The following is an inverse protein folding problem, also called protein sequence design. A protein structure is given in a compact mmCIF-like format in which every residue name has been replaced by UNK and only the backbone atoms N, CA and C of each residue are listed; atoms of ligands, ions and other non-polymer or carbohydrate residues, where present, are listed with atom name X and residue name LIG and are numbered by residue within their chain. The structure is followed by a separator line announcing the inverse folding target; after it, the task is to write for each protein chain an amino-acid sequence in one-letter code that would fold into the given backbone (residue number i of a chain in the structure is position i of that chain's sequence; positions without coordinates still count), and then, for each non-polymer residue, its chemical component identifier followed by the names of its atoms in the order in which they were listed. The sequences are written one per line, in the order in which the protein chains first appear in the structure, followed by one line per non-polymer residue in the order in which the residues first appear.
data_IF_136138416054
#
_entry.id   IF_136138416054
#
_cell.length_a   1.000
_cell.length_b   1.000
_cell.length_c   1.000
_cell.angle_alpha   90.00
_cell.angle_beta   90.00
_cell.angle_gamma   90.00
#
_symmetry.space_group_name_H-M   'P 1'
#
loop_
_entity.id
_entity.type
_entity.pdbx_description
1 polymer ?
#
# COMPACT_ATOMS: atom_id res chain seq x y z
N UNK A 1 13.44 -11.88 -12.82
CA UNK A 1 12.05 -11.65 -13.86
C UNK A 1 12.72 -10.25 -14.60
N UNK A 2 11.99 -9.94 -16.30
CA UNK A 2 12.57 -8.89 -16.71
C UNK A 2 12.21 -7.21 -15.83
N UNK A 3 13.04 -6.20 -16.41
CA UNK A 3 12.64 -5.09 -15.25
C UNK A 3 11.11 -4.61 -15.98
N UNK A 4 10.88 -4.75 -17.14
CA UNK A 4 9.27 -4.40 -16.66
C UNK A 4 8.73 -4.85 -16.10
N UNK A 5 8.53 -6.26 -16.21
CA UNK A 5 7.96 -7.15 -15.28
C UNK A 5 7.37 -6.20 -13.78
N UNK A 6 9.20 -6.03 -13.28
CA UNK A 6 8.89 -5.98 -11.99
C UNK A 6 8.53 -4.22 -11.83
N UNK A 7 8.43 -3.47 -13.27
CA UNK A 7 8.05 -2.03 -13.01
C UNK A 7 6.35 -1.81 -12.80
N UNK A 8 5.93 -2.67 -13.86
CA UNK A 8 4.48 -3.37 -13.86
C UNK A 8 4.04 -3.36 -12.58
N UNK A 9 4.53 -4.02 -11.63
CA UNK A 9 3.98 -3.97 -10.00
C UNK A 9 4.40 -2.97 -9.05
N UNK A 10 5.04 -2.44 -9.19
CA UNK A 10 5.86 -1.08 -8.68
C UNK A 10 4.69 0.03 -8.55
N UNK A 11 4.23 -0.08 -7.21
CA UNK A 11 3.54 1.50 -6.88
C UNK A 11 4.99 2.37 -6.20
N UNK A 12 5.23 3.43 -6.77
CA UNK A 12 6.38 4.44 -6.49
C UNK A 12 5.76 5.70 -5.68
N UNK A 13 6.37 5.23 -4.25
CA UNK A 13 5.75 5.83 -2.99
C UNK A 13 6.46 7.10 -2.68
N UNK A 14 5.67 8.48 -2.87
CA UNK A 14 6.15 9.31 -1.57
C UNK A 14 4.89 9.72 -0.66
N UNK A 15 4.79 9.48 0.46
CA UNK A 15 4.02 9.62 1.47
C UNK A 15 4.83 10.61 2.90
N UNK A 16 5.69 10.97 2.65
CA UNK A 16 6.28 11.83 3.45
C UNK A 16 5.55 12.76 4.13
N UNK A 17 5.70 13.19 5.41
CA UNK A 17 4.70 14.50 5.60
C UNK A 17 5.21 15.97 5.59
N UNK A 18 6.53 15.82 4.63
CA UNK A 18 7.38 16.46 4.26
C UNK A 18 7.71 16.58 2.78
N UNK A 19 6.73 15.56 1.61
CA UNK A 19 6.53 16.13 0.46
C UNK A 19 6.47 16.86 -0.10
N UNK A 20 7.40 18.10 -0.78
CA UNK A 20 6.26 18.92 -1.48
C UNK A 20 6.15 18.75 -3.28
N UNK A 21 5.41 19.61 -3.78
CA UNK A 21 5.09 19.25 -4.91
C UNK A 21 5.90 19.44 -6.13
N UNK A 22 7.20 19.69 -5.80
CA UNK A 22 8.26 19.35 -6.62
C UNK A 22 8.68 17.89 -6.73
N UNK A 23 8.56 17.43 -5.28
CA UNK A 23 9.13 16.08 -5.43
C UNK A 23 7.92 15.19 -5.79
N UNK A 24 6.81 15.50 -5.85
CA UNK A 24 5.38 14.74 -6.36
C UNK A 24 5.52 14.53 -8.05
N UNK A 25 5.91 16.01 -8.54
CA UNK A 25 6.24 16.29 -9.72
C UNK A 25 7.34 15.20 -10.36
N UNK A 26 8.33 15.15 -9.38
CA UNK A 26 9.57 13.99 -9.56
C UNK A 26 8.67 12.87 -9.80
N UNK A 27 8.33 12.34 -8.67
CA UNK A 27 7.78 10.44 -8.51
C UNK A 27 6.50 10.68 -9.99
N UNK A 28 5.83 11.12 -10.33
CA UNK A 28 5.23 11.34 -11.42
C UNK A 28 5.68 11.27 -12.70
N UNK A 29 7.13 11.71 -12.71
CA UNK A 29 7.76 11.55 -13.78
C UNK A 29 8.95 10.31 -14.24
N UNK A 30 9.31 9.92 -12.63
CA UNK A 30 9.35 9.06 -12.60
C UNK A 30 8.90 7.76 -13.22
N UNK A 31 7.68 7.66 -12.76
CA UNK A 31 6.57 6.74 -12.96
C UNK A 31 6.04 6.29 -14.39
N UNK A 32 6.09 7.60 -15.17
CA UNK A 32 6.14 7.64 -16.77
C UNK A 32 7.05 7.19 -17.20
N UNK A 33 8.21 7.33 -16.88
CA UNK A 33 9.58 6.90 -17.28
C UNK A 33 9.85 5.44 -17.42
N UNK A 34 9.72 5.24 -16.21
CA UNK A 34 9.96 3.87 -16.16
C UNK A 34 8.72 2.71 -16.48
N UNK A 35 7.11 3.10 -16.41
CA UNK A 35 6.13 2.69 -16.51
C UNK A 35 5.61 1.99 -15.43
N UNK A 36 5.52 2.32 -14.51
CA UNK A 36 5.45 1.57 -13.02
C UNK A 36 3.52 1.61 -12.84
N UNK A 37 3.38 0.78 -12.26
CA UNK A 37 2.14 0.70 -11.83
C UNK A 37 1.15 1.48 -11.33
N UNK A 38 1.72 2.57 -10.49
CA UNK A 38 1.51 3.57 -9.96
C UNK A 38 2.39 4.22 -9.33
N UNK A 39 1.61 5.64 -8.96
CA UNK A 39 2.43 6.36 -8.10
C UNK A 39 1.30 6.32 -6.26
N UNK A 40 2.03 6.13 -5.65
CA UNK A 40 1.25 6.41 -3.77
C UNK A 40 1.98 7.48 -3.77
N UNK A 41 0.42 8.66 -2.71
CA UNK A 41 0.79 9.70 -2.45
C UNK A 41 -0.12 9.94 -1.16
N UNK A 42 0.22 10.74 -0.36
CA UNK A 42 -0.49 11.76 0.30
C UNK A 42 -2.31 12.12 0.14
N UNK A 43 -3.17 12.28 0.31
CA UNK A 43 -4.36 12.54 -0.67
C UNK A 43 -4.16 13.93 -1.12
N UNK A 44 -3.96 14.89 -0.03
CA UNK A 44 -3.63 16.76 -1.18
C UNK A 44 -2.90 16.58 -2.52
N UNK A 45 -2.45 15.23 -2.74
CA UNK A 45 -1.51 15.27 -3.75
C UNK A 45 -2.32 14.59 -5.25
N UNK A 46 -3.32 14.40 -4.97
CA UNK A 46 -4.27 13.50 -5.85
C UNK A 46 -4.48 14.07 -7.28
N UNK A 47 -5.06 15.63 -7.17
CA UNK A 47 -5.29 16.09 -8.14
C UNK A 47 -4.15 16.52 -8.77
N UNK A 48 -3.00 16.86 -8.29
CA UNK A 48 -1.72 17.16 -8.86
C UNK A 48 -1.35 16.31 -9.18
N UNK A 49 -1.43 14.56 -9.49
CA UNK A 49 -1.00 13.36 -10.15
C UNK A 49 -1.99 13.38 -11.11
N UNK A 50 -2.96 13.40 -11.07
CA UNK A 50 -4.11 13.21 -11.64
C UNK A 50 -4.09 13.68 -13.27
N UNK A 51 -3.52 15.42 -13.05
CA UNK A 51 -2.85 16.54 -14.39
C UNK A 51 -1.23 15.71 -14.51
N UNK A 52 -0.65 15.38 -13.70
CA UNK A 52 0.76 14.71 -14.32
C UNK A 52 0.69 13.82 -15.04
N UNK A 53 -0.52 12.50 -14.77
CA UNK A 53 -0.41 11.52 -15.38
C UNK A 53 -1.44 11.05 -16.47
N UNK A 54 -1.96 12.27 -16.71
CA UNK A 54 -3.09 12.22 -18.42
C UNK A 54 -2.16 11.56 -18.95
N UNK A 55 -3.15 10.66 -19.75
CA UNK A 55 -2.73 9.53 -20.70
C UNK A 55 -1.65 8.65 -20.50
N UNK A 56 -0.86 8.61 -19.52
CA UNK A 56 -0.23 7.35 -19.25
C UNK A 56 0.13 6.25 -18.61
N UNK A 57 -1.19 6.00 -18.41
CA UNK A 57 -1.74 4.68 -18.02
C UNK A 57 -1.10 4.57 -16.55
N UNK A 58 -0.15 5.82 -15.83
CA UNK A 58 -0.24 5.21 -15.05
C UNK A 58 -1.04 5.40 -13.66
N UNK A 59 -1.64 4.60 -12.87
CA UNK A 59 -2.01 4.80 -11.97
C UNK A 59 -1.92 5.98 -10.47
N UNK A 60 -2.92 6.59 -10.04
CA UNK A 60 -2.96 7.47 -8.84
C UNK A 60 -3.36 6.72 -7.70
N UNK A 61 -2.51 5.96 -6.46
CA UNK A 61 -3.16 5.54 -5.63
C UNK A 61 -2.98 6.67 -4.38
N UNK A 62 -3.83 6.42 -3.09
CA UNK A 62 -3.48 7.11 -1.99
C UNK A 62 -3.62 6.69 -0.73
N UNK A 63 -3.02 6.96 -0.09
CA UNK A 63 -2.88 6.64 1.77
C UNK A 63 -3.88 6.95 2.68
N UNK A 64 -4.51 6.63 3.25
CA UNK A 64 -5.68 6.71 3.99
C UNK A 64 -5.63 6.52 5.20
N UNK A 65 -6.27 7.32 6.52
CA UNK A 65 -5.93 7.35 7.89
C UNK A 65 -4.48 6.62 8.58
N UNK A 66 -3.80 7.14 7.87
CA UNK A 66 -2.27 6.61 7.81
C UNK A 66 -1.53 7.77 9.03
N UNK A 67 -0.45 7.05 9.19
CA UNK A 67 -0.31 5.88 9.47
C UNK A 67 -0.88 5.14 10.83
N UNK A 68 -1.70 5.51 11.77
CA UNK A 68 -2.30 5.79 13.01
C UNK A 68 -3.31 4.95 12.88
N UNK A 69 -3.93 4.58 12.09
CA UNK A 69 -5.63 3.82 11.62
C UNK A 69 -6.57 4.29 13.08
N UNK A 70 -6.16 4.80 13.93
CA UNK A 70 -7.28 4.65 15.17
C UNK A 70 -8.46 6.01 14.64
N UNK A 71 -8.50 6.36 13.75
CA UNK A 71 -9.40 7.43 13.35
C UNK A 71 -11.30 6.78 13.34
N UNK A 72 -12.13 7.01 13.49
CA UNK A 72 -13.57 6.66 13.32
C UNK A 72 -13.50 6.54 12.46
N UNK A 73 -14.72 5.40 12.26
CA UNK A 73 -15.18 4.70 11.00
C UNK A 73 -15.63 5.72 10.35
N UNK A 74 -16.61 6.51 10.96
CA UNK A 74 -17.54 7.41 9.89
C UNK A 74 -16.16 8.54 9.13
N UNK A 75 -14.87 9.05 10.32
CA UNK A 75 -14.04 9.95 9.45
C UNK A 75 -13.33 8.91 8.02
N UNK A 76 -13.46 7.94 8.79
CA UNK A 76 -12.47 7.17 7.24
C UNK A 76 -13.30 7.03 6.14
N UNK A 77 -14.87 6.95 6.24
CA UNK A 77 -15.68 6.62 5.35
C UNK A 77 -15.56 8.11 4.41
N UNK A 78 -16.26 8.82 5.24
CA UNK A 78 -15.68 10.44 4.94
C UNK A 78 -14.55 10.67 3.64
N UNK A 79 -13.41 10.22 4.02
CA UNK A 79 -12.47 10.45 3.56
C UNK A 79 -12.37 10.14 2.42
N UNK A 80 -12.66 8.30 2.24
CA UNK A 80 -12.77 7.62 1.37
C UNK A 80 -13.44 7.99 0.35
N UNK A 81 -14.61 8.65 0.56
CA UNK A 81 -15.65 9.28 -0.67
C UNK A 81 -15.20 10.21 -1.50
N UNK A 82 -14.25 11.37 -0.56
CA UNK A 82 -13.01 12.33 -1.05
C UNK A 82 -12.40 11.84 -1.74
N UNK A 83 -12.00 10.92 -1.59
CA UNK A 83 -10.74 10.61 -2.52
C UNK A 83 -11.24 9.67 -3.39
N UNK A 84 -12.37 9.08 -3.68
CA UNK A 84 -12.92 9.23 -4.74
C UNK A 84 -13.44 9.99 -5.82
N UNK A 85 -14.20 10.87 -5.04
CA UNK A 85 -14.13 11.79 -5.71
C UNK A 85 -13.07 13.09 -6.58
N UNK A 86 -12.01 12.86 -5.95
CA UNK A 86 -10.66 13.07 -6.53
C UNK A 86 -10.19 12.51 -7.42
N UNK A 87 -10.67 11.49 -7.56
CA UNK A 87 -10.29 10.54 -9.05
C UNK A 87 -8.97 9.71 -8.58
N UNK A 88 -8.78 8.72 -7.23
CA UNK A 88 -8.28 7.91 -7.03
C UNK A 88 -8.53 6.65 -7.45
N UNK A 89 -7.52 5.94 -8.10
CA UNK A 89 -7.10 4.86 -9.02
C UNK A 89 -7.68 3.38 -7.84
N UNK A 90 -6.69 3.75 -6.20
CA UNK A 90 -6.70 2.61 -5.25
C UNK A 90 -6.38 3.17 -4.14
N UNK A 91 -6.70 2.52 -3.06
CA UNK A 91 -6.43 3.12 -2.19
C UNK A 91 -5.73 1.99 -0.97
N UNK A 92 -4.90 2.29 -0.20
CA UNK A 92 -4.28 2.42 0.98
C UNK A 92 -4.53 2.48 2.07
N UNK A 93 -5.14 2.08 3.48
CA UNK A 93 -5.68 2.32 4.04
C UNK A 93 -5.11 1.66 5.50
N UNK A 94 -4.70 2.24 6.78
CA UNK A 94 -4.67 1.52 8.19
C UNK A 94 -6.15 0.97 8.86
N UNK A 95 -6.56 0.31 9.04
CA UNK A 95 -7.72 -0.27 9.72
C UNK A 95 -6.84 -0.34 11.07
N UNK A 96 -8.11 -0.62 12.28
CA UNK A 96 -7.91 -0.09 13.54
C UNK A 96 -8.00 -1.35 14.19
N UNK A 97 -6.12 -1.67 14.09
CA UNK A 97 -5.71 -3.12 14.27
C UNK A 97 -5.90 -3.33 16.21
N UNK A 98 -6.07 -2.16 16.69
CA UNK A 98 -6.49 -1.75 18.42
C UNK A 98 -7.81 -2.65 18.45
N UNK A 99 -8.47 -2.44 17.86
CA UNK A 99 -10.01 -3.69 17.75
C UNK A 99 -9.90 -4.69 17.84
N UNK A 100 -9.22 -5.07 16.51
CA UNK A 100 -8.83 -6.69 16.76
C UNK A 100 -7.81 -7.10 17.64
N UNK A 101 -6.98 -6.78 18.61
CA UNK A 101 -6.60 -7.30 19.07
C UNK A 101 -6.66 -7.22 20.62
N UNK A 102 -8.11 -6.32 20.46
CA UNK A 102 -8.75 -6.08 21.68
C UNK A 102 -10.17 -7.52 22.25
N UNK A 103 -10.15 -8.29 21.06
CA UNK A 103 -10.93 -9.28 21.19
C UNK A 103 -12.18 -8.56 20.25
N UNK A 104 -12.20 -7.53 19.51
CA UNK A 104 -13.53 -7.05 18.65
C UNK A 104 -13.03 -7.23 17.49
N UNK A 105 -12.82 -8.44 17.04
CA UNK A 105 -13.22 -8.69 15.48
C UNK A 105 -13.95 -8.17 14.62
N UNK A 106 -15.30 -8.08 15.21
CA UNK A 106 -16.59 -8.39 14.23
C UNK A 106 -16.72 -6.69 14.24
N UNK A 107 -16.11 -5.78 15.26
CA UNK A 107 -15.76 -4.18 14.46
C UNK A 107 -15.21 -3.90 13.80
N UNK A 108 -13.65 -5.17 14.00
CA UNK A 108 -12.49 -4.77 12.80
C UNK A 108 -13.05 -5.42 11.50
N UNK A 109 -13.99 -6.03 11.45
CA UNK A 109 -14.26 -6.34 10.38
C UNK A 109 -15.30 -5.30 9.38
N UNK A 110 -16.36 -4.46 10.48
CA UNK A 110 -17.14 -3.85 9.94
C UNK A 110 -16.85 -2.50 9.53
N UNK A 111 -15.72 -2.08 10.25
CA UNK A 111 -14.94 -0.60 9.61
C UNK A 111 -14.09 -0.53 8.25
N UNK A 112 -13.79 -2.49 7.89
CA UNK A 112 -13.11 -2.56 6.56
C UNK A 112 -14.27 -2.11 6.02
N UNK A 113 -15.17 -3.44 5.93
CA UNK A 113 -16.73 -3.27 4.66
C UNK A 113 -17.15 -1.99 4.57
N UNK A 114 -17.00 -0.86 5.50
CA UNK A 114 -17.63 -0.12 5.34
C UNK A 114 -16.74 0.68 4.49
N UNK A 115 -15.46 0.72 4.69
CA UNK A 115 -14.27 1.46 4.04
C UNK A 115 -14.54 1.31 2.21
N UNK A 116 -15.05 -0.54 2.60
CA UNK A 116 -14.63 -1.58 0.97
C UNK A 116 -15.98 -0.41 0.43
N UNK A 117 -17.14 -0.52 1.10
CA UNK A 117 -18.13 0.04 0.55
C UNK A 117 -18.39 1.63 0.09
N UNK A 118 -17.91 1.94 0.56
CA UNK A 118 -17.28 3.85 0.10
C UNK A 118 -16.32 3.29 -0.44
N UNK A 119 -15.32 2.79 -1.07
CA UNK A 119 -14.53 2.79 -2.14
C UNK A 119 -15.37 3.26 -3.71
N UNK A 120 -16.13 2.51 -3.56
CA UNK A 120 -17.58 1.74 -5.07
C UNK A 120 -16.32 1.62 -5.69
N UNK A 121 -16.34 0.18 -5.60
CA UNK A 121 -15.54 -0.58 -6.76
C UNK A 121 -14.25 -0.09 -6.32
N UNK A 122 -13.23 0.72 -6.45
CA UNK A 122 -11.76 1.20 -6.37
C UNK A 122 -10.94 -0.13 -5.38
N UNK A 123 -9.80 -0.69 -6.17
CA UNK A 123 -8.96 -1.69 -4.74
C UNK A 123 -8.82 -1.16 -4.29
N UNK A 124 -9.20 -1.56 -2.57
CA UNK A 124 -8.71 -1.46 -1.44
C UNK A 124 -7.36 -2.17 -0.52
N UNK A 125 -6.79 -1.60 -0.37
CA UNK A 125 -5.40 -2.39 0.49
C UNK A 125 -5.73 -2.16 2.01
N UNK A 126 -5.75 -3.16 3.00
CA UNK A 126 -5.18 -3.27 4.48
C UNK A 126 -3.82 -2.94 4.70
N UNK A 127 -3.24 -1.90 5.02
CA UNK A 127 -2.13 -1.98 5.80
C UNK A 127 -2.01 -2.61 7.21
N UNK A 128 -1.43 -3.41 7.17
CA UNK A 128 -1.95 -4.46 8.73
C UNK A 128 -0.83 -4.27 9.53
N UNK A 129 0.39 -3.66 9.35
CA UNK A 129 1.38 -3.40 10.71
C UNK A 129 2.09 -4.71 11.23
N UNK A 130 2.32 -5.80 10.44
CA UNK A 130 2.50 -7.13 11.20
C UNK A 130 3.82 -7.57 11.61
N UNK A 131 4.30 -6.93 11.60
CA UNK A 131 5.90 -6.95 12.44
C UNK A 131 6.39 -6.97 14.48
N UNK A 132 5.22 -5.80 14.22
CA UNK A 132 5.01 -6.60 15.89
C UNK A 132 4.39 -7.40 16.36
N UNK A 133 3.15 -7.67 15.88
CA UNK A 133 2.34 -8.68 16.25
C UNK A 133 2.84 -10.24 16.09
N UNK A 134 1.99 -11.10 16.93
CA UNK A 134 2.54 -12.60 16.99
C UNK A 134 1.66 -13.01 15.93
N UNK A 135 2.15 -14.60 15.75
CA UNK A 135 1.91 -15.19 14.26
C UNK A 135 0.47 -15.51 14.78
N UNK A 136 -0.43 -15.54 16.00
CA UNK A 136 -1.44 -15.61 15.70
C UNK A 136 -2.43 -14.61 15.15
N UNK A 137 -2.28 -13.33 15.76
CA UNK A 137 -2.64 -12.00 15.60
C UNK A 137 -2.31 -11.98 14.00
N UNK A 138 -0.99 -12.15 13.82
CA UNK A 138 -0.73 -11.83 12.25
C UNK A 138 -2.33 -12.67 11.28
N UNK A 139 -2.01 -14.02 11.72
CA UNK A 139 -3.04 -14.30 11.05
C UNK A 139 -4.18 -14.28 11.18
N UNK A 140 -4.61 -14.09 11.60
CA UNK A 140 -6.27 -13.26 12.42
C UNK A 140 -6.50 -11.49 11.67
N UNK A 141 -5.74 -10.84 11.40
CA UNK A 141 -5.28 -9.52 10.73
C UNK A 141 -5.84 -9.82 9.41
N UNK A 142 -5.02 -10.58 8.70
CA UNK A 142 -5.00 -10.88 7.43
C UNK A 142 -6.84 -11.63 6.81
N UNK A 143 -6.78 -12.63 7.64
CA UNK A 143 -8.62 -13.29 7.56
C UNK A 143 -9.22 -12.18 7.92
N UNK A 144 -9.01 -11.46 8.81
CA UNK A 144 -10.23 -10.62 9.31
C UNK A 144 -10.41 -9.35 8.11
N UNK A 145 -9.52 -9.04 8.03
CA UNK A 145 -9.19 -8.19 6.42
C UNK A 145 -9.89 -8.76 5.22
N UNK A 146 -9.38 -9.89 5.20
CA UNK A 146 -10.48 -10.89 3.80
C UNK A 146 -11.26 -10.46 3.88
N UNK A 147 -11.99 -10.88 5.13
CA UNK A 147 -13.64 -10.92 5.50
C UNK A 147 -13.95 -10.11 5.10
N UNK A 148 -13.62 -8.45 5.46
CA UNK A 148 -13.95 -7.40 5.50
C UNK A 148 -14.42 -6.91 4.25
N UNK A 149 -13.60 -7.88 2.84
CA UNK A 149 -13.66 -7.36 1.50
C UNK A 149 -12.11 -6.64 0.92
N UNK A 150 -11.56 -6.22 2.05
CA UNK A 150 -9.99 -5.86 1.18
C UNK A 150 -9.56 -6.66 -0.35
N UNK A 151 -9.08 -5.81 -1.34
CA UNK A 151 -8.83 -6.30 -2.50
C UNK A 151 -7.24 -6.78 -2.16
N UNK A 152 -6.49 -6.29 -0.99
CA UNK A 152 -5.03 -6.26 -1.04
C UNK A 152 -5.21 -6.46 0.75
N UNK A 153 -4.06 -7.55 1.26
CA UNK A 153 -3.54 -6.90 2.71
C UNK A 153 -1.57 -6.77 1.78
N UNK A 154 -1.44 -5.64 3.27
CA UNK A 154 -0.38 -4.87 3.10
C UNK A 154 0.34 -5.15 4.65
N UNK A 155 1.88 -5.83 4.46
CA UNK A 155 2.33 -6.27 5.22
C UNK A 155 2.62 -4.97 6.45
N UNK A 156 3.14 -3.82 5.65
CA UNK A 156 3.48 -2.73 6.69
C UNK A 156 3.28 -1.16 6.07
N UNK A 157 3.29 -0.02 7.07
CA UNK A 157 3.03 1.58 6.59
C UNK A 157 4.37 1.92 6.05
N UNK A 158 5.21 1.35 6.57
CA UNK A 158 6.88 1.71 6.36
C UNK A 158 7.83 2.58 7.17
N UNK A 159 6.15 3.15 8.09
CA UNK A 159 6.53 3.87 9.38
C UNK A 159 6.57 3.33 10.90
N UNK A 160 7.12 4.09 11.98
CA UNK A 160 7.36 3.72 12.88
C UNK A 160 7.77 2.18 13.15
N UNK A 161 6.79 1.45 13.95
CA UNK A 161 7.03 0.11 13.88
C UNK A 161 7.24 -0.82 12.80
N UNK A 162 6.22 0.08 11.42
CA UNK A 162 6.53 -0.64 10.53
C UNK A 162 7.27 -1.51 9.73
N UNK A 163 7.68 -2.47 10.17
CA UNK A 163 8.71 -3.62 9.46
C UNK A 163 9.04 -3.29 8.08
N UNK A 164 10.18 -4.35 7.75
CA UNK A 164 10.59 -4.41 6.57
C UNK A 164 9.70 -5.65 5.76
N UNK A 165 9.20 -5.63 4.55
CA UNK A 165 8.79 -6.74 3.95
C UNK A 165 10.02 -8.10 3.71
N UNK A 166 10.23 -8.99 4.60
CA UNK A 166 10.75 -9.83 4.40
C UNK A 166 10.64 -11.09 3.71
N UNK A 167 11.10 -11.92 3.16
CA UNK A 167 10.69 -12.98 2.51
C UNK A 167 9.92 -14.07 2.93
N UNK A 168 9.77 -14.57 4.50
CA UNK A 168 9.52 -15.53 5.49
C UNK A 168 8.12 -14.69 5.89
N UNK A 169 7.84 -13.46 5.62
CA UNK A 169 6.88 -12.69 6.00
C UNK A 169 5.51 -12.69 5.17
N UNK A 170 6.33 -12.29 4.22
CA UNK A 170 5.35 -12.32 2.46
C UNK A 170 5.07 -13.48 2.38
N UNK A 171 5.76 -14.34 2.76
CA UNK A 171 5.04 -15.93 2.25
C UNK A 171 4.56 -16.50 2.93
N UNK A 172 4.69 -16.09 4.09
CA UNK A 172 3.03 -16.40 5.16
C UNK A 172 1.80 -15.21 5.13
N UNK A 173 2.15 -14.49 4.78
CA UNK A 173 1.10 -14.14 4.26
C UNK A 173 0.61 -14.37 2.73
N UNK A 174 0.96 -14.18 2.22
CA UNK A 174 0.61 -15.46 0.74
C UNK A 174 0.05 -16.80 0.91
N UNK A 175 0.35 -17.42 2.32
CA UNK A 175 0.01 -18.76 2.64
C UNK A 175 -1.18 -18.44 3.22
N UNK A 176 -1.74 -17.59 3.83
CA UNK A 176 -2.48 -16.98 4.71
C UNK A 176 -3.68 -16.46 3.90
N UNK A 177 -3.39 -15.45 3.10
CA UNK A 177 -4.80 -14.58 2.11
C UNK A 177 -5.19 -15.69 1.45
N UNK A 178 -6.52 -16.27 1.17
CA UNK A 178 -6.83 -17.17 -0.07
C UNK A 178 -7.49 -16.31 -0.79
N UNK A 179 -7.92 -15.15 -0.70
CA UNK A 179 -9.06 -13.76 -1.82
C UNK A 179 -8.58 -13.25 -2.22
N UNK A 180 -7.36 -12.29 -0.91
CA UNK A 180 -6.80 -11.11 -1.16
C UNK A 180 -5.58 -11.62 -2.07
N UNK A 181 -4.99 -10.09 -2.42
CA UNK A 181 -3.71 -10.50 -2.70
C UNK A 181 -2.80 -9.66 -1.96
N UNK A 182 -1.53 -9.88 -2.22
CA UNK A 182 -0.69 -9.78 -1.25
C UNK A 182 0.37 -8.24 -1.79
N UNK A 183 0.02 -7.18 -1.69
CA UNK A 183 0.83 -5.99 -1.47
C UNK A 183 2.09 -6.12 -0.27
N UNK A 184 3.34 -5.80 -1.09
CA UNK A 184 4.58 -5.68 -0.20
C UNK A 184 5.52 -4.32 0.06
N UNK A 185 5.70 -3.71 0.98
CA UNK A 185 6.15 -2.24 1.37
C UNK A 185 7.12 -2.44 2.49
N UNK A 186 8.33 -1.86 2.33
CA UNK A 186 9.29 -1.58 3.22
C UNK A 186 10.51 -2.34 3.15
N UNK A 187 11.52 -1.24 2.88
CA UNK A 187 12.80 -2.08 2.69
C UNK A 187 13.10 -2.47 1.32
N UNK A 188 12.29 -2.86 0.38
CA UNK A 188 12.15 -3.31 -0.57
C UNK A 188 13.32 -2.14 -1.97
N UNK A 189 14.98 -2.39 -1.76
CA UNK A 189 15.42 -1.04 -2.62
C UNK A 189 15.98 -1.70 -3.38
N UNK A 190 16.67 -2.75 -4.12
CA UNK A 190 17.21 -3.36 -4.89
C UNK A 190 16.50 -4.11 -6.15
N UNK A 191 17.04 -4.47 -7.47
CA UNK A 191 16.32 -5.68 -8.06
C UNK A 191 16.04 -6.96 -7.42
N UNK A 192 17.19 -7.19 -6.54
CA UNK A 192 17.15 -8.68 -5.96
C UNK A 192 15.90 -8.51 -4.70
N UNK A 193 15.92 -7.49 -4.14
CA UNK A 193 14.90 -7.53 -2.88
C UNK A 193 13.63 -7.88 -3.99
N UNK A 194 12.79 -6.87 -4.70
CA UNK A 194 11.83 -6.82 -5.47
C UNK A 194 11.66 -8.65 -6.01
N UNK A 195 12.83 -9.23 -6.78
CA UNK A 195 12.74 -10.58 -6.93
C UNK A 195 11.72 -11.30 -5.92
N UNK A 196 12.82 -11.43 -5.03
CA UNK A 196 12.65 -12.00 -4.09
C UNK A 196 11.43 -12.53 -2.95
N UNK A 197 10.70 -11.16 -3.22
CA UNK A 197 9.22 -10.67 -2.36
C UNK A 197 8.62 -11.02 -3.71
N UNK A 198 8.66 -10.91 -4.75
CA UNK A 198 7.72 -11.94 -5.75
C UNK A 198 7.89 -13.13 -5.85
N UNK A 199 8.99 -13.33 -5.81
CA UNK A 199 8.71 -14.93 -5.70
C UNK A 199 8.55 -15.57 -4.23
N UNK A 200 8.24 -14.58 -3.09
CA UNK A 200 7.73 -14.71 -1.51
C UNK A 200 6.35 -14.99 -1.92
N UNK A 201 5.42 -14.73 -3.11
CA UNK A 201 4.46 -14.39 -3.27
C UNK A 201 3.61 -13.17 -3.34
N UNK A 202 4.18 -12.03 -3.19
CA UNK A 202 3.72 -10.56 -3.16
C UNK A 202 3.29 -10.30 -5.02
N UNK A 203 2.13 -9.94 -4.91
CA UNK A 203 1.92 -9.40 -6.50
C UNK A 203 1.91 -7.63 -6.57
N UNK A 204 2.34 -7.38 -6.27
CA UNK A 204 2.48 -5.63 -5.76
C UNK A 204 3.34 -4.74 -4.83
N UNK A 205 4.14 -4.02 -5.30
CA UNK A 205 5.29 -3.55 -4.50
C UNK A 205 5.28 -2.26 -4.17
N UNK A 206 5.61 -1.60 -2.92
CA UNK A 206 5.40 -0.17 -2.24
C UNK A 206 6.61 0.28 -1.72
N UNK A 207 7.34 0.67 -3.35
CA UNK A 207 8.65 1.42 -2.44
C UNK A 207 8.95 2.80 -3.25
N UNK A 208 9.80 3.56 -2.85
CA UNK A 208 10.24 4.76 -2.71
C UNK A 208 11.95 4.63 -3.72
N UNK A 209 12.28 3.48 -3.79
CA UNK A 209 13.75 3.53 -4.47
C UNK A 209 13.09 2.79 -6.07
N UNK A 210 12.00 2.84 -6.54
CA UNK A 210 11.89 2.44 -7.81
C UNK A 210 13.29 2.36 -9.14
N UNK A 211 13.19 4.19 -9.11
CA UNK A 211 13.68 4.33 -10.15
C UNK A 211 15.08 4.39 -10.00
N UNK A 212 15.34 3.72 -8.78
CA UNK A 212 17.22 2.96 -8.36
C UNK A 212 16.79 1.18 -8.52
N UNK A 213 15.87 0.50 -8.17
CA UNK A 213 15.50 -0.72 -8.52
C UNK A 213 15.65 -1.11 -10.33
N UNK A 214 15.43 0.11 -11.20
CA UNK A 214 15.34 -0.04 -12.75
C UNK A 214 16.60 0.28 -13.39
N UNK A 215 17.51 1.29 -12.81
CA UNK A 215 18.86 1.37 -12.78
C UNK A 215 19.81 -0.04 -12.52
N UNK A 216 19.16 -0.55 -11.71
CA UNK A 216 19.95 -1.88 -11.02
C UNK A 216 20.97 -1.41 -9.61
N UNK A 217 21.10 0.38 -9.19
CA UNK A 217 21.50 0.58 -8.29
C UNK A 217 21.25 0.57 -6.92
N UNK A 218 21.65 0.27 -6.59
CA UNK A 218 20.62 0.05 -4.67
C UNK A 218 20.57 1.39 -3.99
N UNK A 219 19.50 1.27 -3.78
CA UNK A 219 19.14 2.58 -3.65
C UNK A 219 19.06 3.07 -1.88
N UNK A 220 19.96 4.80 -2.18
CA UNK A 220 20.16 4.79 -0.52
C UNK A 220 19.00 5.15 0.06
N UNK A 221 19.06 4.99 1.68
CA UNK A 221 17.60 5.34 2.33
C UNK A 221 17.11 6.77 2.14
N UNK A 222 15.73 6.48 1.68
CA UNK A 222 14.27 7.62 2.15
C UNK A 222 13.71 6.88 2.91
N UNK A 223 13.01 7.14 4.22
CA UNK A 223 12.39 6.47 5.12
C UNK A 223 13.49 6.12 6.25
#
# INVERSE_FOLDING_TARGET
MKLEEIAAVIQHTDVSPTATERDIRSLCADAIKYRFNGVMVQPCWIALCRKELEGSGVKVCSAMAYPMGGALTRSKVAEMRHLVEEGVDEVDFMPNLGLLLSGKADAFRAEIAAIVEAAAGRPVKAMLELEPLSIPERRAAIIEAEAGGCTYVKNSSGWGVGGKATVELIRFMAATATRAKVKASGGIRTKQDAEDILAAGAVLLGTSAGPAIMRGAGGTNAY
#
